data_IF_429951237222
#
_entry.id   IF_429951237222
#
_cell.length_a   1.000
_cell.length_b   1.000
_cell.length_c   1.000
_cell.angle_alpha   90.00
_cell.angle_beta   90.00
_cell.angle_gamma   90.00
#
_symmetry.space_group_name_H-M   'P 1'
#
loop_
_entity.id
_entity.type
_entity.pdbx_description
1 polymer ?
#
# COMPACT_ATOMS: atom_id res chain seq x y z
N UNK A 1 5.97 -4.33 0.73
CA UNK A 1 5.06 -3.84 1.65
C UNK A 1 3.48 -4.35 1.57
N UNK A 2 2.76 -4.97 2.96
CA UNK A 2 1.02 -5.24 2.22
C UNK A 2 0.75 -4.24 2.86
N UNK A 3 -0.64 -3.78 1.83
CA UNK A 3 -1.52 -2.78 1.97
C UNK A 3 -3.02 -3.42 1.81
N UNK A 4 -3.04 -4.68 1.11
CA UNK A 4 -4.42 -5.14 0.50
C UNK A 4 -5.42 -5.48 0.98
N UNK A 5 -5.44 -5.36 2.57
CA UNK A 5 -6.23 -5.93 3.53
C UNK A 5 -7.97 -5.40 3.60
N UNK A 6 -8.90 -5.92 3.41
CA UNK A 6 -10.16 -5.91 3.59
C UNK A 6 -10.19 -5.68 5.02
N UNK A 7 -10.56 -4.52 5.77
CA UNK A 7 -10.56 -3.86 6.84
C UNK A 7 -12.32 -4.04 7.60
N UNK A 8 -12.32 -5.68 7.67
CA UNK A 8 -13.36 -5.98 7.99
C UNK A 8 -13.94 -5.36 9.48
N UNK A 9 -13.34 -4.78 10.00
CA UNK A 9 -13.91 -3.55 11.39
C UNK A 9 -14.24 -2.50 10.84
N UNK A 10 -13.76 -1.93 9.65
CA UNK A 10 -13.48 0.02 10.16
C UNK A 10 -14.26 -0.08 8.49
N UNK A 11 -14.42 -1.21 7.46
CA UNK A 11 -15.37 -1.01 6.17
C UNK A 11 -14.47 -0.19 5.24
N UNK A 12 -13.33 0.42 5.72
CA UNK A 12 -12.88 0.95 4.53
C UNK A 12 -11.18 0.74 4.42
N UNK A 13 -10.27 1.03 3.69
CA UNK A 13 -9.14 0.65 3.32
C UNK A 13 -8.00 1.56 4.49
N UNK A 14 -7.57 0.85 4.70
CA UNK A 14 -6.79 1.51 6.10
C UNK A 14 -5.44 2.12 4.98
N UNK A 15 -5.08 1.97 4.44
CA UNK A 15 -3.72 2.67 3.43
C UNK A 15 -3.95 3.84 3.11
N UNK A 16 -5.36 4.26 2.78
CA UNK A 16 -5.93 5.40 2.40
C UNK A 16 -6.34 6.31 3.23
N UNK A 17 -6.22 6.02 4.81
CA UNK A 17 -6.69 6.69 5.87
C UNK A 17 -5.35 8.06 5.74
N UNK A 18 -5.91 9.25 5.99
CA UNK A 18 -5.41 10.23 6.37
C UNK A 18 -4.37 10.02 7.04
N UNK A 19 -3.13 10.60 7.08
CA UNK A 19 -1.67 11.04 7.42
C UNK A 19 -1.66 12.11 8.36
N UNK A 20 -1.22 12.38 9.71
CA UNK A 20 -1.54 14.17 10.21
C UNK A 20 -0.36 14.63 9.95
N UNK A 21 0.54 14.10 9.23
CA UNK A 21 1.58 15.30 8.56
C UNK A 21 1.34 15.26 6.94
N UNK A 22 -0.08 15.09 5.95
CA UNK A 22 -0.59 15.02 5.11
C UNK A 22 -0.49 13.54 3.72
N UNK A 23 -1.10 13.88 3.17
CA UNK A 23 -1.23 12.75 2.20
C UNK A 23 -1.60 11.36 2.90
N UNK A 24 -1.54 9.85 3.04
CA UNK A 24 -2.46 8.81 3.56
C UNK A 24 -1.35 8.16 4.11
N UNK A 25 -1.26 7.05 4.81
CA UNK A 25 -0.58 6.17 5.24
C UNK A 25 0.42 5.78 4.75
N UNK A 26 -0.47 5.08 3.61
CA UNK A 26 0.22 4.46 2.47
C UNK A 26 1.58 5.14 1.92
N UNK A 27 1.57 6.63 1.63
CA UNK A 27 2.13 7.66 1.42
C UNK A 27 3.37 8.02 2.31
N UNK A 28 3.20 7.77 3.93
CA UNK A 28 3.68 7.81 4.42
C UNK A 28 4.67 6.24 5.00
N UNK A 29 4.34 5.27 5.16
CA UNK A 29 5.05 4.33 4.43
C UNK A 29 5.93 4.00 3.90
N UNK A 30 5.58 4.13 2.58
CA UNK A 30 6.33 4.27 1.33
C UNK A 30 7.54 5.66 1.57
N UNK A 31 6.94 6.75 2.27
CA UNK A 31 8.28 7.45 2.30
C UNK A 31 9.42 7.35 3.18
N UNK A 32 8.82 6.56 4.51
CA UNK A 32 9.89 6.07 5.38
C UNK A 32 11.00 4.48 4.62
N UNK A 33 10.31 4.02 3.49
CA UNK A 33 10.97 3.23 3.57
C UNK A 33 12.18 3.51 2.19
N UNK A 34 11.91 4.53 1.47
CA UNK A 34 12.60 5.03 0.18
C UNK A 34 14.17 5.35 0.40
N UNK A 35 14.14 5.77 1.38
CA UNK A 35 15.66 6.44 1.76
C UNK A 35 16.67 5.37 2.52
N UNK A 36 16.05 3.67 2.64
CA UNK A 36 17.09 2.82 3.01
C UNK A 36 17.62 2.31 1.26
N UNK A 37 17.64 2.78 -0.12
CA UNK A 37 18.10 2.71 -1.19
C UNK A 37 18.03 1.21 -1.58
N UNK A 38 16.51 0.69 -1.42
CA UNK A 38 16.31 -0.10 -1.95
C UNK A 38 14.70 -0.20 -2.77
N UNK A 39 15.13 -0.50 -3.74
CA UNK A 39 13.33 -0.41 -4.89
C UNK A 39 12.30 -1.23 -3.55
N UNK A 40 11.02 -0.37 -3.37
CA UNK A 40 10.20 -0.61 -2.94
C UNK A 40 8.83 -1.27 -4.02
N UNK A 41 8.28 -2.49 -3.45
CA UNK A 41 7.21 -2.64 -3.67
C UNK A 41 6.03 -3.13 -3.02
N UNK A 42 4.86 -2.33 -3.60
CA UNK A 42 3.81 -2.43 -2.42
C UNK A 42 2.98 -3.55 -3.57
N UNK A 43 2.18 -4.74 -2.85
CA UNK A 43 1.36 -5.74 -2.93
C UNK A 43 0.32 -5.44 -2.41
N UNK A 44 -1.19 -4.70 -3.25
CA UNK A 44 -2.05 -4.46 -2.81
C UNK A 44 -3.14 -5.24 -4.46
N UNK A 45 -4.49 -5.44 -3.31
CA UNK A 45 -5.36 -5.92 -4.32
C UNK A 45 -6.25 -4.70 -5.05
N UNK A 46 -5.97 -3.51 -4.22
CA UNK A 46 -6.67 -2.04 -5.09
C UNK A 46 -5.29 -1.10 -5.86
N UNK A 47 -6.13 -0.63 -6.87
CA UNK A 47 -5.80 -0.38 -7.96
C UNK A 47 -5.72 1.16 -7.79
N UNK A 48 -6.37 2.08 -6.81
CA UNK A 48 -5.90 3.18 -6.15
C UNK A 48 -4.82 3.28 -5.64
N UNK A 49 -4.35 2.48 -4.89
CA UNK A 49 -2.87 2.61 -4.93
C UNK A 49 -1.88 2.30 -5.76
N UNK A 50 -2.27 2.15 -6.53
CA UNK A 50 -0.64 2.70 -7.94
C UNK A 50 -1.18 3.84 -8.09
N UNK A 51 -2.55 4.81 -8.04
CA UNK A 51 -2.60 5.75 -8.35
C UNK A 51 -1.67 7.22 -7.51
N UNK A 52 -2.01 6.65 -6.08
CA UNK A 52 -1.70 7.57 -5.09
C UNK A 52 0.05 7.63 -5.07
N UNK A 53 0.62 6.11 -5.09
CA UNK A 53 1.57 5.72 -5.61
C UNK A 53 2.33 6.04 -6.75
N UNK A 54 1.94 6.73 -7.89
CA UNK A 54 2.27 7.32 -9.42
C UNK A 54 3.50 7.83 -9.30
N UNK A 55 4.13 8.69 -8.03
CA UNK A 55 4.33 9.90 -8.23
C UNK A 55 5.91 9.74 -7.21
N UNK A 56 6.18 8.37 -7.03
CA UNK A 56 7.53 7.53 -6.04
C UNK A 56 8.31 7.47 -6.68
N UNK A 57 9.33 7.59 -7.34
CA UNK A 57 10.50 7.18 -7.58
C UNK A 57 10.58 6.23 -6.89
N UNK A 58 11.17 5.06 -7.75
CA UNK A 58 11.98 3.76 -6.92
C UNK A 58 10.90 2.75 -5.88
N UNK A 59 9.38 2.91 -6.37
CA UNK A 59 8.44 2.43 -5.84
C UNK A 59 7.70 1.87 -6.66
N UNK A 60 7.37 0.85 -6.59
CA UNK A 60 6.08 -0.20 -7.70
C UNK A 60 4.91 -0.92 -6.65
N UNK A 61 4.06 -0.48 -7.70
CA UNK A 61 2.72 -1.71 -7.25
C UNK A 61 2.88 -2.78 -7.53
N UNK A 62 2.58 -3.62 -7.63
CA UNK A 62 1.70 -4.89 -8.04
C UNK A 62 0.72 -5.41 -7.30
N UNK A 63 -0.13 -5.76 -8.71
CA UNK A 63 -1.49 -5.90 -8.14
C UNK A 63 -1.65 -7.53 -7.59
N UNK A 64 -2.69 -8.01 -6.65
CA UNK A 64 -2.54 -9.03 -5.96
C UNK A 64 -3.55 -9.89 -6.64
N UNK A 65 -2.91 -10.79 -7.05
CA UNK A 65 -4.52 -12.06 -7.69
C UNK A 65 -5.04 -12.69 -6.75
N UNK A 66 -6.71 -12.60 -7.10
CA UNK A 66 -7.39 -13.57 -6.51
C UNK A 66 -6.78 -14.95 -5.82
N UNK A 67 -7.12 -15.58 -5.18
CA UNK A 67 -7.82 -15.32 -3.85
C UNK A 67 -7.50 -14.75 -2.83
N UNK A 68 -8.10 -13.20 -2.43
CA UNK A 68 -7.39 -12.80 -1.11
C UNK A 68 -7.78 -13.14 0.19
N UNK A 69 -6.79 -14.37 0.69
CA UNK A 69 -7.48 -14.82 1.45
C UNK A 69 -6.51 -14.73 2.87
N UNK A 70 -5.63 -13.53 2.77
CA UNK A 70 -4.96 -12.65 4.01
C UNK A 70 -3.58 -12.67 3.87
N UNK A 71 -2.78 -12.27 4.64
CA UNK A 71 -1.65 -11.40 3.96
C UNK A 71 -0.54 -12.98 3.99
N UNK A 72 -0.94 -13.99 4.35
CA UNK A 72 -0.30 -15.32 4.27
C UNK A 72 -0.88 -15.99 3.07
N UNK A 73 -0.70 -16.05 1.75
CA UNK A 73 -1.03 -17.04 0.81
C UNK A 73 -0.43 -18.32 1.07
N UNK A 74 -1.38 -19.17 2.24
CA UNK A 74 -0.95 -20.46 2.24
C UNK A 74 -1.68 -21.39 1.29
#
# INVERSE_FOLDING_TARGET
MLSGGSSRRMGRDKALLPHPSGGVWLTALVDELLPLGHPVQVLSRHAEHAEVLAHRPGCSVVLEPPPWNGPLQA
#
